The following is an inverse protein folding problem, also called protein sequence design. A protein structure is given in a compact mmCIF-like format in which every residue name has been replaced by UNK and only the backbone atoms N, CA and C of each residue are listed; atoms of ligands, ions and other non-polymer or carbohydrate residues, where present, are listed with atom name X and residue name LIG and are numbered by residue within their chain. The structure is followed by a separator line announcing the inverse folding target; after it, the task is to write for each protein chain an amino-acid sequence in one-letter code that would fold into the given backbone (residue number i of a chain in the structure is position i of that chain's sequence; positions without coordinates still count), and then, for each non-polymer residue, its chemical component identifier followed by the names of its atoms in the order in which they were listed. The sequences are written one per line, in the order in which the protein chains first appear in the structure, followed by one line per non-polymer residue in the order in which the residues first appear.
data_IF_056055420708
#
_entry.id   IF_056055420708
#
_cell.length_a   1.000
_cell.length_b   1.000
_cell.length_c   1.000
_cell.angle_alpha   90.00
_cell.angle_beta   90.00
_cell.angle_gamma   90.00
#
_symmetry.space_group_name_H-M   'P 1'
#
loop_
_entity.id
_entity.type
_entity.pdbx_description
1 polymer ?
#
# COMPACT_ATOMS: atom_id res chain seq x y z
N UNK A 1 -14.67 -8.24 12.11
CA UNK A 1 -15.25 -6.80 11.82
C UNK A 1 -14.39 -6.36 10.15
N UNK A 2 -14.80 -5.76 9.20
CA UNK A 2 -13.85 -5.25 8.13
C UNK A 2 -12.99 -4.14 8.60
N UNK A 3 -11.32 -4.47 9.00
CA UNK A 3 -10.96 -2.95 8.93
C UNK A 3 -10.58 -2.28 7.86
N UNK A 4 -10.29 -0.75 8.75
CA UNK A 4 -9.73 0.08 7.41
C UNK A 4 -8.43 0.96 7.81
N UNK A 5 -7.93 1.12 6.53
CA UNK A 5 -6.85 1.98 6.83
C UNK A 5 -6.31 3.17 6.24
N UNK A 6 -6.01 4.33 6.56
CA UNK A 6 -5.94 5.02 5.91
C UNK A 6 -4.15 5.36 5.69
N UNK A 7 -3.92 5.42 4.07
CA UNK A 7 -2.41 5.60 3.86
C UNK A 7 -2.57 6.65 3.45
N UNK A 8 -0.96 7.29 4.31
CA UNK A 8 -0.71 9.15 4.71
C UNK A 8 0.69 9.09 4.12
N UNK A 9 1.19 10.20 3.92
CA UNK A 9 2.14 11.13 3.46
C UNK A 9 2.13 12.05 4.37
N UNK A 10 2.70 12.19 5.49
CA UNK A 10 2.75 13.11 6.45
C UNK A 10 1.30 13.40 6.99
N UNK A 11 1.25 14.35 6.92
CA UNK A 11 -0.80 14.95 7.07
C UNK A 11 -1.42 14.57 5.79
N UNK A 12 -0.97 14.26 4.55
CA UNK A 12 -1.41 14.00 3.20
C UNK A 12 -2.21 12.76 3.36
N UNK A 13 -3.86 12.73 2.87
CA UNK A 13 -3.82 11.48 2.52
C UNK A 13 -3.93 11.24 1.22
N UNK A 14 -3.20 9.94 1.04
CA UNK A 14 -2.68 9.09 -0.54
C UNK A 14 -4.58 8.40 -0.56
N UNK A 15 -4.76 7.84 0.35
CA UNK A 15 -6.32 7.14 0.31
C UNK A 15 -6.53 6.05 1.71
N UNK A 16 -7.28 5.45 1.53
CA UNK A 16 -8.29 4.10 2.11
C UNK A 16 -8.00 3.00 1.46
N UNK A 17 -7.77 2.54 2.37
CA UNK A 17 -7.63 0.60 2.22
C UNK A 17 -9.06 0.14 3.06
N UNK A 18 -10.16 -0.45 3.03
CA UNK A 18 -11.02 -1.17 3.22
C UNK A 18 -10.98 -2.44 3.10
N UNK A 19 -11.14 -3.16 3.88
CA UNK A 19 -11.54 -4.76 3.79
C UNK A 19 -12.19 -5.55 3.59
N UNK A 20 -11.80 -6.16 2.70
CA UNK A 20 -13.54 -7.33 2.07
C UNK A 20 -12.82 -8.76 2.42
N UNK A 21 -11.95 -8.97 2.24
CA UNK A 21 -11.35 -10.57 2.80
C UNK A 21 -10.18 -10.41 3.55
N UNK A 22 -9.91 -11.52 3.31
CA UNK A 22 -8.51 -12.31 3.64
C UNK A 22 -7.88 -13.41 3.19
N UNK A 23 -6.58 -13.07 2.15
CA UNK A 23 -6.36 -14.68 1.07
C UNK A 23 -4.95 -14.87 1.92
N UNK A 24 -4.76 -15.38 3.02
CA UNK A 24 -3.58 -16.01 4.02
C UNK A 24 -2.43 -15.93 3.32
N UNK A 25 -1.38 -14.97 3.53
CA UNK A 25 -1.26 -13.98 4.65
C UNK A 25 -1.95 -12.41 4.14
N UNK A 26 -2.39 -12.11 3.39
CA UNK A 26 -2.88 -11.13 2.26
C UNK A 26 -4.17 -10.26 2.67
N UNK A 27 -4.64 -9.33 3.12
CA UNK A 27 -6.18 -8.71 3.29
C UNK A 27 -6.47 -7.98 2.00
N UNK A 28 -7.66 -8.21 1.96
CA UNK A 28 -7.77 -8.12 0.28
C UNK A 28 -8.90 -6.78 1.09
N UNK A 29 -8.32 -5.79 0.13
CA UNK A 29 -8.85 -3.91 0.29
C UNK A 29 -9.27 -3.62 -0.49
N UNK A 30 -10.77 -2.74 -0.81
CA UNK A 30 -11.23 -1.86 -1.66
C UNK A 30 -10.42 -0.64 -1.68
N UNK A 31 -9.50 -0.25 -2.33
CA UNK A 31 -8.59 1.16 -2.71
C UNK A 31 -9.86 2.32 -2.87
N UNK A 32 -9.74 3.43 -1.92
CA UNK A 32 -10.34 5.02 -2.39
C UNK A 32 -9.30 5.96 -2.32
N UNK A 33 -8.97 6.43 -3.49
CA UNK A 33 -8.18 7.28 -3.41
C UNK A 33 -8.48 8.87 -3.13
N UNK A 34 -7.04 8.88 -2.66
CA UNK A 34 -7.44 10.44 -1.24
C UNK A 34 -6.86 11.59 -2.28
N UNK A 35 -7.06 12.70 -1.91
CA UNK A 35 -6.34 14.38 -2.03
C UNK A 35 -5.11 14.28 -2.84
N UNK A 36 -4.22 13.42 -2.43
CA UNK A 36 -2.72 12.48 -2.22
C UNK A 36 -2.59 11.98 -3.62
N UNK A 37 -3.45 11.11 -3.93
CA UNK A 37 -3.12 9.79 -4.56
C UNK A 37 -2.60 10.31 -6.36
N UNK A 38 -2.84 11.58 -6.75
CA UNK A 38 -2.33 11.33 -8.26
C UNK A 38 -1.09 12.03 -8.74
N UNK A 39 -0.65 12.12 -7.53
CA UNK A 39 1.03 12.88 -6.98
C UNK A 39 1.86 11.34 -7.09
N UNK A 40 1.26 10.35 -6.56
CA UNK A 40 2.03 8.98 -6.18
C UNK A 40 1.72 7.93 -6.75
N UNK A 41 0.61 8.34 -7.61
CA UNK A 41 -0.02 6.86 -8.76
C UNK A 41 0.39 6.38 -9.32
N UNK A 42 1.77 6.98 -10.18
CA UNK A 42 2.60 6.67 -11.05
C UNK A 42 3.67 5.59 -10.83
N UNK A 43 3.72 5.32 -9.11
CA UNK A 43 4.70 4.74 -8.82
C UNK A 43 4.29 3.75 -8.12
N UNK A 44 2.62 3.92 -7.50
CA UNK A 44 1.95 2.19 -7.12
C UNK A 44 1.81 1.74 -8.40
N UNK A 45 1.68 2.11 -9.31
CA UNK A 45 1.11 1.60 -10.99
C UNK A 45 1.95 0.82 -11.56
N UNK A 46 3.55 1.44 -11.57
CA UNK A 46 5.14 0.73 -11.47
C UNK A 46 5.10 -0.49 -10.62
N UNK A 47 4.94 -0.29 -9.24
CA UNK A 47 4.76 -1.26 -8.65
C UNK A 47 3.94 -2.64 -8.61
N UNK A 48 2.90 -2.30 -9.12
CA UNK A 48 1.64 -3.19 -9.71
C UNK A 48 2.22 -3.75 -11.21
N UNK A 49 2.77 -3.45 -11.97
CA UNK A 49 3.50 -3.89 -13.15
C UNK A 49 4.72 -4.65 -12.98
N UNK A 50 5.17 -4.79 -11.39
CA UNK A 50 6.10 -5.93 -11.60
C UNK A 50 5.37 -7.04 -11.26
N UNK A 51 6.06 -8.30 -12.55
CA UNK A 51 5.95 -9.60 -12.66
C UNK A 51 6.48 -10.38 -12.51
N UNK A 52 6.20 -11.85 -12.22
CA UNK A 52 7.08 -13.43 -12.50
C UNK A 52 7.72 -13.03 -11.40
N UNK A 53 8.81 -14.29 -11.47
CA UNK A 53 10.32 -14.62 -10.97
C UNK A 53 11.39 -13.01 -10.53
N UNK A 54 11.71 -13.03 -9.32
CA UNK A 54 12.71 -11.78 -9.24
C UNK A 54 13.72 -12.27 -8.45
N UNK A 55 14.70 -13.70 -9.38
CA UNK A 55 15.47 -14.31 -8.70
C UNK A 55 16.73 -13.90 -7.47
N UNK A 56 16.98 -12.43 -8.38
CA UNK A 56 17.93 -11.73 -6.80
C UNK A 56 16.91 -10.36 -6.49
N UNK A 57 15.93 -10.15 -6.29
CA UNK A 57 15.05 -9.23 -5.65
C UNK A 57 15.06 -7.85 -6.50
N UNK A 58 15.82 -7.65 -7.74
CA UNK A 58 16.31 -6.19 -7.74
C UNK A 58 15.36 -5.61 -8.64
N UNK A 59 14.02 -6.46 -9.16
CA UNK A 59 12.92 -5.74 -9.82
C UNK A 59 11.57 -5.35 -8.67
N UNK A 60 12.18 -5.76 -7.54
CA UNK A 60 10.69 -5.70 -6.64
C UNK A 60 11.84 -4.19 -5.64
N UNK A 61 12.92 -4.49 -5.64
CA UNK A 61 13.33 -3.62 -4.91
C UNK A 61 13.84 -2.13 -5.08
N UNK A 62 13.95 -1.53 -6.93
CA UNK A 62 13.55 -0.69 -7.82
C UNK A 62 12.68 -0.61 -8.00
N UNK A 63 11.26 -0.73 -7.58
CA UNK A 63 10.01 -0.55 -7.79
C UNK A 63 9.30 -0.21 -6.32
N UNK A 64 9.87 -0.39 -5.72
CA UNK A 64 9.41 -0.36 -3.87
C UNK A 64 9.89 0.69 -3.29
N UNK A 65 11.58 1.04 -3.61
CA UNK A 65 12.41 1.90 -3.27
C UNK A 65 12.47 3.36 -3.23
N UNK A 66 11.16 3.92 -4.47
CA UNK A 66 10.77 5.55 -4.38
C UNK A 66 9.35 5.50 -3.76
N UNK A 67 8.68 4.14 -3.17
CA UNK A 67 7.51 4.61 -2.39
C UNK A 67 7.95 4.67 -0.53
N UNK A 68 9.60 3.70 -0.60
CA UNK A 68 9.97 4.06 0.88
C UNK A 68 10.18 5.13 1.15
N UNK A 69 11.30 5.76 -0.26
CA UNK A 69 11.84 7.66 -0.19
C UNK A 69 10.37 8.25 0.83
N UNK A 70 8.87 8.14 -0.12
CA UNK A 70 7.97 9.07 0.30
C UNK A 70 8.07 8.72 1.82
N UNK A 71 7.87 8.02 2.58
CA UNK A 71 7.93 7.70 4.18
C UNK A 71 6.71 7.54 4.15
N UNK A 72 5.75 7.24 3.44
CA UNK A 72 4.48 5.98 3.65
C UNK A 72 4.25 5.46 5.28
N UNK A 73 2.90 6.03 5.52
CA UNK A 73 2.35 5.70 6.66
C UNK A 73 1.07 4.86 6.62
N UNK A 74 0.43 3.88 7.50
CA UNK A 74 -1.10 2.87 7.36
C UNK A 74 -1.47 2.76 8.60
N UNK A 75 -2.20 3.70 9.11
CA UNK A 75 -2.84 4.39 10.09
C UNK A 75 -4.23 3.29 10.07
N UNK A 76 -4.61 2.60 11.34
CA UNK A 76 -5.61 1.69 11.45
C UNK A 76 -6.49 2.83 11.50
N UNK A 77 -7.90 3.13 11.60
CA UNK A 77 -9.53 3.52 11.54
C UNK A 77 -9.65 3.34 13.26
N UNK A 78 -9.43 2.22 13.44
CA UNK A 78 -9.36 1.82 14.82
C UNK A 78 -8.88 2.21 16.09
N UNK A 79 -7.68 3.44 15.31
CA UNK A 79 -6.59 3.66 16.76
C UNK A 79 -5.71 3.16 16.77
N UNK A 80 -5.50 2.02 16.13
CA UNK A 80 -3.99 0.69 16.07
C UNK A 80 -2.54 1.78 15.93
N UNK A 81 -2.21 0.96 15.86
CA UNK A 81 -0.52 1.40 15.87
C UNK A 81 -0.08 1.21 14.32
N UNK A 82 0.17 2.82 14.19
CA UNK A 82 0.46 2.87 12.51
C UNK A 82 1.93 2.03 12.20
N UNK A 83 1.35 1.81 10.69
CA UNK A 83 2.58 0.85 10.60
C UNK A 83 3.73 1.53 8.86
N UNK A 84 4.42 1.50 9.01
CA UNK A 84 5.15 2.05 8.47
C UNK A 84 5.38 1.13 6.83
N UNK A 85 5.21 2.15 5.84
CA UNK A 85 4.88 1.09 4.66
C UNK A 85 6.24 0.50 3.97
N UNK A 86 6.39 -0.34 3.64
CA UNK A 86 7.44 -0.96 3.20
C UNK A 86 8.52 -1.34 4.10
N UNK A 87 8.16 -1.25 4.86
CA UNK A 87 9.02 -1.46 5.74
C UNK A 87 8.41 -2.39 7.13
N UNK A 88 7.28 -2.42 8.12
CA UNK A 88 6.39 -2.83 8.12
C UNK A 88 5.10 -3.61 7.56
N UNK A 89 5.18 -3.06 6.72
CA UNK A 89 3.50 -3.66 6.09
C UNK A 89 4.34 -3.29 4.08
N UNK A 90 3.50 -3.96 3.38
CA UNK A 90 3.70 -4.33 1.67
C UNK A 90 2.05 -4.01 1.78
N UNK A 91 1.95 -2.61 0.63
CA UNK A 91 0.77 -2.16 0.58
C UNK A 91 1.01 -2.59 -1.26
N UNK A 92 0.06 -2.99 -2.48
CA UNK A 92 0.22 -3.28 -3.79
C UNK A 92 -1.29 -2.89 -3.77
N UNK A 93 -1.75 -1.75 -4.53
CA UNK A 93 -2.26 -0.61 -5.53
C UNK A 93 -3.00 -1.06 -6.80
N UNK A 94 -4.07 -1.90 -7.06
CA UNK A 94 -4.32 -2.18 -8.46
C UNK A 94 -5.79 -1.63 -8.92
N UNK A 95 -5.68 -0.61 -9.10
CA UNK A 95 -6.56 0.65 -9.70
C UNK A 95 -7.48 0.69 -8.32
N UNK A 96 -9.08 0.09 -7.69
CA UNK A 96 -9.55 0.42 -7.25
C UNK A 96 -9.95 -1.11 -5.99
N UNK A 97 -8.75 -1.69 -6.55
CA UNK A 97 -8.31 -2.59 -5.11
C UNK A 97 -6.62 -2.74 -4.68
N UNK A 98 -6.23 -3.36 -3.52
CA UNK A 98 -4.92 -3.43 -3.16
C UNK A 98 -4.83 -4.70 -2.38
N UNK A 99 -3.98 -5.27 -2.41
CA UNK A 99 -3.55 -6.03 -1.71
C UNK A 99 -2.52 -5.35 -0.36
N UNK A 100 -3.20 -5.69 1.06
CA UNK A 100 -1.77 -5.73 2.12
C UNK A 100 -1.45 -6.67 2.78
N UNK A 101 -0.38 -6.71 3.16
CA UNK A 101 -0.03 -7.70 4.28
C UNK A 101 1.40 -7.42 5.16
N UNK A 102 1.24 -7.55 6.41
CA UNK A 102 2.03 -7.35 7.47
C UNK A 102 1.99 -8.18 8.30
#
# INVERSE_FOLDING_TARGET
MTETWRLMQGDVLIGELRQYGFDQPTYLCHFVPGPGWEAVKGLFEAWAAVQGPDPDGSQNADAIRPLMDLGLTLLPANGGTPLDCFRSCIVRIYGDTARLRY
#
